data_IF_358109537894
#
_entry.id   IF_358109537894
#
_cell.length_a   1.000
_cell.length_b   1.000
_cell.length_c   1.000
_cell.angle_alpha   90.00
_cell.angle_beta   90.00
_cell.angle_gamma   90.00
#
_symmetry.space_group_name_H-M   'P 1'
#
loop_
_entity.id
_entity.type
_entity.pdbx_description
1 polymer ?
#
# COMPACT_ATOMS: atom_id res chain seq x y z
N UNK A 1 -9.94 10.19 9.04
CA UNK A 1 -9.86 10.55 7.49
C UNK A 1 -11.39 10.55 7.61
N UNK A 2 -12.18 11.00 6.07
CA UNK A 2 -13.41 11.13 5.76
C UNK A 2 -13.62 9.82 5.24
N UNK A 3 -14.88 9.04 5.16
CA UNK A 3 -15.30 7.68 4.88
C UNK A 3 -14.92 7.38 3.24
N UNK A 4 -15.23 8.64 2.48
CA UNK A 4 -15.09 8.55 0.92
C UNK A 4 -13.44 8.02 0.88
N UNK A 5 -12.73 8.95 1.71
CA UNK A 5 -11.14 8.57 1.13
C UNK A 5 -11.07 7.44 1.60
N UNK A 6 -11.21 6.18 2.82
CA UNK A 6 -11.55 5.42 2.86
C UNK A 6 -11.75 4.12 1.62
N UNK A 7 -12.98 4.54 1.14
CA UNK A 7 -13.71 3.88 -0.09
C UNK A 7 -12.79 4.07 -1.05
N UNK A 8 -12.64 5.27 -1.37
CA UNK A 8 -11.02 5.80 -2.79
C UNK A 8 -9.89 4.78 -2.48
N UNK A 9 -9.35 4.70 -1.42
CA UNK A 9 -8.38 3.50 -0.84
C UNK A 9 -9.02 2.61 -1.41
N UNK A 10 -9.94 1.41 -0.69
CA UNK A 10 -10.22 0.29 -0.76
C UNK A 10 -10.65 0.28 -2.69
N UNK A 11 -11.18 0.96 -3.70
CA UNK A 11 -11.70 0.77 -4.57
C UNK A 11 -10.06 0.42 -5.38
N UNK A 12 -9.08 1.76 -4.97
CA UNK A 12 -7.78 1.67 -5.35
C UNK A 12 -7.06 0.30 -5.02
N UNK A 13 -7.03 0.07 -3.94
CA UNK A 13 -6.10 -1.21 -3.67
C UNK A 13 -7.03 -2.52 -4.50
N UNK A 14 -7.77 -3.12 -4.33
CA UNK A 14 -8.79 -3.68 -5.28
C UNK A 14 -8.10 -4.15 -6.55
N UNK A 15 -8.12 -2.85 -7.11
CA UNK A 15 -7.64 -2.44 -8.66
C UNK A 15 -6.83 -3.10 -8.63
N UNK A 16 -5.91 -2.36 -8.33
CA UNK A 16 -4.55 -2.89 -8.25
C UNK A 16 -4.38 -4.57 -7.80
N UNK A 17 -4.68 -4.82 -7.07
CA UNK A 17 -4.69 -6.68 -6.61
C UNK A 17 -5.63 -7.27 -7.59
N UNK A 18 -6.51 -6.78 -8.45
CA UNK A 18 -6.77 -7.32 -9.67
C UNK A 18 -5.82 -7.62 -10.42
N UNK A 19 -5.47 -6.50 -11.36
CA UNK A 19 -4.18 -6.20 -12.19
C UNK A 19 -3.10 -6.90 -12.20
N UNK A 20 -2.86 -7.21 -10.52
CA UNK A 20 -1.28 -7.84 -10.40
C UNK A 20 -1.75 -9.74 -10.05
N UNK A 21 -2.88 -9.71 -9.81
CA UNK A 21 -3.30 -11.08 -10.23
C UNK A 21 -3.25 -11.43 -11.43
N UNK A 22 -3.62 -10.69 -12.61
CA UNK A 22 -3.99 -10.93 -14.00
C UNK A 22 -2.63 -11.22 -14.43
N UNK A 23 -1.51 -10.15 -13.98
CA UNK A 23 -0.29 -10.25 -14.45
C UNK A 23 0.31 -11.37 -14.04
N UNK A 24 -0.09 -11.96 -12.87
CA UNK A 24 0.43 -12.86 -12.39
C UNK A 24 0.11 -14.52 -12.92
N UNK A 25 -1.29 -14.54 -13.38
CA UNK A 25 -2.16 -15.69 -14.20
C UNK A 25 -1.72 -15.37 -16.13
N UNK A 26 -0.67 -14.51 -16.17
CA UNK A 26 -0.28 -14.16 -18.02
C UNK A 26 1.58 -14.79 -17.92
N UNK A 27 1.99 -14.36 -16.99
CA UNK A 27 3.53 -14.48 -16.65
C UNK A 27 3.76 -15.62 -15.58
N UNK A 28 3.66 -16.99 -15.42
CA UNK A 28 3.78 -17.85 -14.40
C UNK A 28 5.18 -17.99 -14.46
N UNK A 29 6.01 -17.48 -14.82
CA UNK A 29 7.55 -17.59 -14.75
C UNK A 29 7.91 -16.59 -14.16
N UNK A 30 7.53 -15.29 -13.83
CA UNK A 30 8.11 -14.78 -13.30
C UNK A 30 7.15 -14.18 -12.01
N UNK A 31 6.56 -15.16 -11.82
CA UNK A 31 5.27 -15.33 -10.32
C UNK A 31 5.68 -14.75 -9.17
N UNK A 32 6.53 -16.05 -8.99
CA UNK A 32 7.33 -16.16 -7.74
C UNK A 32 8.72 -15.25 -7.45
N UNK A 33 9.12 -14.69 -8.75
CA UNK A 33 9.65 -13.72 -8.39
C UNK A 33 9.45 -12.26 -7.70
N UNK A 34 8.00 -11.60 -8.45
CA UNK A 34 7.61 -10.99 -8.69
C UNK A 34 6.67 -10.91 -7.36
N UNK A 35 5.96 -12.21 -6.60
CA UNK A 35 5.64 -12.45 -5.08
C UNK A 35 6.33 -12.40 -4.09
N UNK A 36 7.75 -12.65 -4.25
CA UNK A 36 8.69 -12.43 -3.29
C UNK A 36 9.12 -10.78 -3.63
N UNK A 37 9.22 -10.57 -4.45
CA UNK A 37 9.27 -8.30 -4.04
C UNK A 37 7.81 -8.23 -3.85
N UNK A 38 6.62 -8.77 -4.05
CA UNK A 38 5.71 -7.66 -3.71
C UNK A 38 5.70 -8.17 -1.98
N UNK A 39 5.99 -9.26 -1.04
CA UNK A 39 6.43 -9.55 0.00
C UNK A 39 6.86 -8.77 0.77
N UNK A 40 8.43 -8.51 0.50
CA UNK A 40 9.47 -7.20 0.84
C UNK A 40 8.74 -6.38 0.88
N UNK A 41 8.04 -5.62 -0.58
CA UNK A 41 7.53 -4.34 -0.35
C UNK A 41 6.73 -4.23 1.46
N UNK A 42 5.51 -5.37 1.28
CA UNK A 42 4.40 -5.29 1.88
C UNK A 42 5.24 -4.89 3.39
N UNK A 43 6.52 -5.81 3.74
CA UNK A 43 7.15 -5.78 5.18
C UNK A 43 7.69 -4.74 5.39
N UNK A 44 8.44 -4.03 4.10
CA UNK A 44 8.87 -2.78 4.23
C UNK A 44 8.02 -1.44 4.47
N UNK A 45 6.91 -1.36 4.10
CA UNK A 45 5.65 -0.28 4.07
C UNK A 45 4.74 -0.56 5.55
N UNK A 46 4.68 -1.75 5.72
CA UNK A 46 4.52 -2.53 7.66
C UNK A 46 5.35 -1.67 8.09
N UNK A 47 6.65 -1.72 7.95
CA UNK A 47 7.83 -1.33 8.97
C UNK A 47 7.95 -0.06 9.34
N UNK A 48 7.77 0.68 7.79
CA UNK A 48 7.71 2.39 8.07
C UNK A 48 6.49 2.71 8.60
N UNK A 49 5.24 1.85 8.08
CA UNK A 49 4.21 2.85 8.98
C UNK A 49 4.06 2.07 10.51
N UNK A 50 4.81 1.11 11.13
CA UNK A 50 4.56 1.12 12.41
C UNK A 50 5.71 2.57 13.16
N UNK A 51 7.12 2.09 12.38
CA UNK A 51 7.97 3.15 13.30
C UNK A 51 7.08 5.14 12.75
N UNK A 52 6.29 4.99 11.93
CA UNK A 52 5.39 6.33 11.66
C UNK A 52 4.37 6.58 13.20
N UNK A 53 3.79 5.05 13.43
CA UNK A 53 2.85 5.22 14.22
C UNK A 53 3.27 5.28 15.59
N UNK A 54 4.73 4.54 15.74
CA UNK A 54 5.32 4.86 16.91
C UNK A 54 6.10 6.02 17.15
N UNK A 55 6.35 7.15 16.16
CA UNK A 55 6.80 8.29 16.45
C UNK A 55 5.37 9.32 16.56
N UNK A 56 4.05 8.91 15.88
CA UNK A 56 3.05 9.76 16.57
C UNK A 56 2.58 9.54 17.66
N UNK A 57 2.56 8.33 18.18
CA UNK A 57 2.59 7.93 19.57
C UNK A 57 2.96 8.62 20.86
N UNK A 58 4.67 8.75 20.75
CA UNK A 58 5.82 9.01 21.47
C UNK A 58 5.52 10.89 21.42
N UNK A 59 5.00 11.06 20.43
CA UNK A 59 4.66 12.77 20.37
C UNK A 59 2.99 13.17 20.82
N UNK A 60 2.73 12.09 21.28
CA UNK A 60 1.29 12.11 22.22
C UNK A 60 -0.06 12.68 21.06
N UNK A 61 0.17 11.87 19.87
CA UNK A 61 -0.50 12.17 18.32
C UNK A 61 -2.13 11.61 18.95
N UNK A 62 -2.95 11.94 19.06
CA UNK A 62 -4.62 11.07 19.32
C UNK A 62 -4.81 9.94 18.71
N UNK A 63 -5.06 9.12 19.12
CA UNK A 63 -5.25 7.81 18.37
C UNK A 63 -5.72 7.56 16.80
N UNK A 64 -6.36 8.80 16.44
CA UNK A 64 -6.94 8.48 14.80
C UNK A 64 -5.58 8.98 13.89
N UNK A 65 -4.81 9.98 14.44
CA UNK A 65 -3.69 10.95 13.78
C UNK A 65 -2.50 9.62 14.15
N UNK A 66 -2.35 8.52 14.85
CA UNK A 66 -1.41 7.09 14.99
C UNK A 66 -2.13 6.34 14.02
N UNK A 67 -3.16 5.75 13.77
CA UNK A 67 -3.69 5.40 13.23
C UNK A 67 -3.51 5.88 11.35
N UNK A 68 -3.70 7.06 11.27
CA UNK A 68 -3.29 7.80 10.18
C UNK A 68 -1.61 7.60 9.86
N UNK A 69 -0.76 8.10 10.79
CA UNK A 69 0.45 8.02 10.45
C UNK A 69 1.17 6.23 9.98
N UNK A 70 0.57 5.29 10.64
CA UNK A 70 0.67 3.77 9.84
C UNK A 70 -0.02 3.60 8.55
N UNK A 71 -0.68 3.77 8.29
CA UNK A 71 -1.76 4.12 7.09
C UNK A 71 -0.90 4.80 6.06
N UNK A 72 -0.59 5.56 5.85
CA UNK A 72 0.04 6.73 4.95
C UNK A 72 1.13 6.04 4.29
N UNK A 73 2.31 5.03 4.72
CA UNK A 73 2.91 4.51 3.60
C UNK A 73 2.67 3.65 2.68
N UNK A 74 1.41 3.35 2.93
CA UNK A 74 0.44 2.38 2.00
C UNK A 74 -0.36 3.03 0.79
N UNK A 75 -1.06 4.18 1.77
CA UNK A 75 -1.52 5.08 0.97
C UNK A 75 -0.85 5.51 -0.72
N UNK A 76 0.60 5.86 0.30
CA UNK A 76 1.33 6.28 -1.13
C UNK A 76 2.39 5.37 -2.20
N UNK A 77 2.19 4.26 -1.42
CA UNK A 77 2.41 2.46 -2.60
C UNK A 77 1.23 2.92 -3.87
N UNK A 78 -0.03 2.66 -2.71
CA UNK A 78 -0.89 2.78 -3.78
C UNK A 78 -1.63 3.70 -4.81
N UNK A 79 -1.32 4.88 -4.42
CA UNK A 79 -1.27 6.06 -5.67
C UNK A 79 0.52 5.85 -6.22
N UNK A 80 1.03 5.55 -6.05
CA UNK A 80 2.59 5.11 -6.72
C UNK A 80 2.30 4.28 -7.94
N UNK A 81 1.83 3.51 -7.58
CA UNK A 81 1.29 1.93 -8.26
C UNK A 81 0.12 2.36 -9.42
N UNK A 82 -0.81 2.79 -8.74
CA UNK A 82 -1.59 3.76 -9.40
C UNK A 82 -1.45 4.54 -10.79
N UNK A 83 -0.02 5.46 -10.30
CA UNK A 83 0.36 6.59 -11.24
C UNK A 83 0.97 5.47 -12.15
N UNK A 84 2.25 4.87 -12.31
CA UNK A 84 2.41 3.81 -12.96
C UNK A 84 1.54 3.03 -13.97
N UNK A 85 0.40 2.72 -13.43
CA UNK A 85 -0.33 1.82 -14.19
C UNK A 85 -1.44 2.81 -15.27
N UNK A 86 -1.28 4.42 -14.60
CA UNK A 86 -1.89 4.66 -15.77
C UNK A 86 -1.07 5.62 -16.75
N UNK A 87 0.43 5.88 -16.15
CA UNK A 87 1.48 6.00 -17.21
C UNK A 87 2.42 4.78 -17.67
N UNK A 88 2.25 3.92 -18.32
CA UNK A 88 2.97 2.84 -18.80
C UNK A 88 3.98 3.32 -19.84
N UNK A 89 5.35 3.54 -19.23
CA UNK A 89 6.59 4.03 -20.35
C UNK A 89 6.73 2.71 -21.20
#
# INVERSE_FOLDING_TARGET
MPPAAYALFAWQAGWVFTLRSLQLATDPVQAASTLTAMMAEKQKAFADGAIAAGAAMMAGAMPDAVAAAALRPAQRRVAANMRALKNPA
#
